data_IF_755937995664
#
_entry.id   IF_755937995664
#
_cell.length_a   1.000
_cell.length_b   1.000
_cell.length_c   1.000
_cell.angle_alpha   90.00
_cell.angle_beta   90.00
_cell.angle_gamma   90.00
#
_symmetry.space_group_name_H-M   'P 1'
#
loop_
_entity.id
_entity.type
_entity.pdbx_description
1 polymer ?
#
# COMPACT_ATOMS: atom_id res chain seq x y z
N UNK A 1 -11.67 3.42 13.69
CA UNK A 1 -10.95 2.64 12.58
C UNK A 1 -9.35 2.77 13.14
N UNK A 2 -8.80 1.85 13.12
CA UNK A 2 -7.42 2.14 13.23
C UNK A 2 -6.87 2.52 11.94
N UNK A 3 -6.08 3.57 12.03
CA UNK A 3 -5.35 4.34 10.91
C UNK A 3 -3.79 3.54 10.95
N UNK A 4 -3.05 3.01 10.21
CA UNK A 4 -1.23 3.18 10.68
C UNK A 4 -1.02 2.25 9.29
N UNK A 5 0.15 3.00 9.31
CA UNK A 5 1.49 2.64 8.00
C UNK A 5 2.63 1.69 8.91
N UNK A 6 2.82 0.31 7.91
CA UNK A 6 4.21 -0.30 8.28
C UNK A 6 5.45 0.36 8.03
N UNK A 7 5.34 1.14 6.90
CA UNK A 7 6.17 2.08 6.28
C UNK A 7 5.67 3.39 6.22
N UNK A 8 6.14 4.66 7.02
CA UNK A 8 5.75 5.97 6.74
C UNK A 8 6.82 6.29 6.11
N UNK A 9 6.78 7.37 5.39
CA UNK A 9 7.74 7.70 4.20
C UNK A 9 8.68 8.42 5.07
N UNK A 10 8.41 9.09 6.39
CA UNK A 10 9.76 10.00 7.01
C UNK A 10 10.56 8.67 7.36
N UNK A 11 10.25 7.51 7.39
CA UNK A 11 11.56 6.23 7.36
C UNK A 11 12.08 6.00 6.63
N UNK A 12 12.10 6.79 5.31
CA UNK A 12 12.41 6.25 3.98
C UNK A 12 13.80 7.30 4.01
N UNK A 13 14.85 6.51 3.31
CA UNK A 13 16.09 6.74 2.84
C UNK A 13 16.41 7.14 1.49
N UNK A 14 16.89 8.69 1.32
CA UNK A 14 17.05 9.72 -0.15
C UNK A 14 16.31 10.25 -0.18
N UNK A 15 17.45 12.03 -0.96
CA UNK A 15 15.82 12.64 -1.30
C UNK A 15 15.01 12.23 -1.96
N UNK A 16 13.74 12.36 -1.61
CA UNK A 16 12.51 12.38 -2.80
C UNK A 16 12.58 13.35 -4.21
N UNK A 17 14.32 12.69 -4.89
CA UNK A 17 14.42 13.38 -5.96
C UNK A 17 13.09 12.82 -7.09
N UNK A 18 12.27 13.54 -7.23
CA UNK A 18 11.11 14.03 -8.23
C UNK A 18 11.60 13.60 -9.61
N UNK A 19 12.79 12.68 -9.70
CA UNK A 19 13.38 12.81 -11.08
C UNK A 19 12.24 11.76 -12.24
N UNK A 20 11.80 12.65 -12.52
CA UNK A 20 10.02 12.74 -13.62
C UNK A 20 8.89 11.68 -12.63
N UNK A 21 8.97 11.81 -11.61
CA UNK A 21 7.37 11.27 -10.54
C UNK A 21 7.42 9.84 -10.21
N UNK A 22 8.49 8.91 -11.10
CA UNK A 22 9.21 7.61 -10.66
C UNK A 22 9.08 7.57 -9.16
N UNK A 23 8.78 7.28 -8.16
CA UNK A 23 9.11 7.31 -6.96
C UNK A 23 10.30 6.35 -6.98
N UNK A 24 11.68 6.57 -6.34
CA UNK A 24 12.68 5.58 -6.21
C UNK A 24 13.30 6.24 -4.87
N UNK A 25 12.85 5.28 -4.13
CA UNK A 25 13.09 5.20 -2.60
C UNK A 25 13.78 4.35 -2.04
N UNK A 26 15.04 4.48 -1.49
CA UNK A 26 15.43 3.25 -0.54
C UNK A 26 14.89 3.11 0.63
N UNK A 27 14.88 2.30 1.74
CA UNK A 27 14.00 1.96 2.78
C UNK A 27 15.10 1.90 4.05
N UNK A 28 14.70 2.96 5.54
CA UNK A 28 15.41 2.73 6.35
C UNK A 28 15.23 1.39 7.21
N UNK A 29 16.07 0.46 7.20
CA UNK A 29 16.10 -0.58 8.53
C UNK A 29 14.45 -0.92 8.13
N UNK A 30 13.64 -1.73 7.58
CA UNK A 30 12.84 -2.47 7.59
C UNK A 30 12.23 -2.83 8.78
N UNK A 31 12.98 -3.15 9.75
CA UNK A 31 12.50 -3.89 11.04
C UNK A 31 11.84 -3.05 12.02
N UNK A 32 12.84 -1.56 12.49
CA UNK A 32 12.38 -0.64 12.98
C UNK A 32 10.84 0.06 12.39
N UNK A 33 11.20 -0.16 11.43
CA UNK A 33 9.18 0.96 10.62
C UNK A 33 8.94 -0.06 11.48
N UNK A 34 8.71 -1.12 11.08
CA UNK A 34 7.20 -2.29 11.35
C UNK A 34 7.19 -1.94 12.79
N UNK A 35 7.74 -2.40 13.82
CA UNK A 35 7.91 -2.23 15.12
C UNK A 35 6.78 -0.98 15.69
N UNK A 36 7.00 0.28 14.90
CA UNK A 36 6.34 1.35 15.11
C UNK A 36 5.11 1.11 14.78
N UNK A 37 4.67 0.38 13.72
CA UNK A 37 3.12 -0.34 13.31
C UNK A 37 2.34 -0.68 14.61
N UNK A 38 3.33 -2.11 15.02
CA UNK A 38 3.22 -2.65 15.77
C UNK A 38 2.85 -2.41 17.03
N UNK A 39 3.30 -1.01 17.34
CA UNK A 39 3.34 -0.71 18.59
C UNK A 39 1.73 -0.10 19.03
N UNK A 40 1.00 0.71 17.65
CA UNK A 40 0.17 1.17 17.60
C UNK A 40 -0.77 0.26 17.53
N UNK A 41 -1.13 -1.31 16.49
CA UNK A 41 -1.91 -2.44 16.91
C UNK A 41 -2.07 -3.06 17.89
N UNK A 42 -0.65 -2.68 19.14
CA UNK A 42 -0.75 -3.49 20.03
C UNK A 42 -1.59 -2.23 21.16
N UNK A 43 -1.23 -1.65 21.51
CA UNK A 43 -2.21 -0.40 22.05
C UNK A 43 -3.67 -0.42 21.85
N UNK A 44 -4.07 -0.69 20.58
CA UNK A 44 -5.40 -0.68 20.14
C UNK A 44 -6.05 -2.23 20.99
N UNK A 45 -5.10 -3.13 20.55
CA UNK A 45 -5.44 -4.56 21.28
C UNK A 45 -5.50 -4.37 22.67
N UNK A 46 -4.91 -3.81 23.28
CA UNK A 46 -4.78 -3.34 24.80
C UNK A 46 -6.30 -2.86 25.40
N UNK A 47 -6.44 -2.19 24.43
CA UNK A 47 -7.79 -1.01 24.50
C UNK A 47 -9.29 -2.26 24.80
N UNK A 48 -9.03 -3.09 23.58
CA UNK A 48 -9.97 -4.12 23.07
C UNK A 48 -10.33 -5.20 24.42
N UNK A 49 -8.98 -5.83 24.52
CA UNK A 49 -8.97 -6.62 25.45
C UNK A 49 -8.99 -6.29 27.03
N UNK A 50 -8.75 -5.52 26.93
CA UNK A 50 -8.89 -5.20 28.51
C UNK A 50 -8.83 -5.21 29.99
N UNK A 51 -7.46 -5.92 29.44
CA UNK A 51 -6.21 -7.11 30.56
C UNK A 51 -7.38 -8.38 30.69
N UNK A 52 -8.16 -8.36 29.88
CA UNK A 52 -8.01 -10.34 29.59
C UNK A 52 -7.11 -10.96 29.58
N UNK A 53 -6.19 -10.53 28.34
CA UNK A 53 -5.16 -11.30 27.91
C UNK A 53 -3.54 -10.51 28.57
N UNK A 54 -2.80 -11.59 28.66
CA UNK A 54 -1.30 -11.28 28.81
C UNK A 54 -0.87 -10.52 27.28
N UNK A 55 -0.46 -9.28 27.09
CA UNK A 55 0.24 -8.73 26.21
C UNK A 55 1.70 -8.54 26.29
N UNK A 56 2.34 -8.86 28.19
CA UNK A 56 3.51 -8.48 27.94
C UNK A 56 5.03 -9.07 27.37
N UNK A 57 4.85 -10.18 26.72
CA UNK A 57 5.28 -10.99 25.76
C UNK A 57 5.81 -10.32 24.57
N UNK A 58 4.61 -9.60 23.99
CA UNK A 58 4.14 -8.98 22.66
C UNK A 58 5.05 -7.98 23.06
N UNK A 59 5.04 -7.21 23.99
CA UNK A 59 5.09 -5.39 23.86
C UNK A 59 7.30 -5.61 24.38
N UNK A 60 7.23 -6.88 24.73
CA UNK A 60 8.83 -7.39 25.41
C UNK A 60 9.29 -7.26 23.61
N UNK A 61 8.92 -8.09 22.88
CA UNK A 61 9.34 -8.28 21.18
C UNK A 61 9.63 -7.23 20.85
N UNK A 62 8.51 -6.25 20.58
CA UNK A 62 8.56 -4.95 19.99
C UNK A 62 9.52 -3.87 20.43
N UNK A 63 9.82 -3.82 22.05
CA UNK A 63 11.01 -3.10 22.29
C UNK A 63 12.25 -3.55 22.08
N UNK A 64 12.22 -5.03 21.93
CA UNK A 64 13.73 -5.51 21.21
C UNK A 64 14.34 -5.21 19.78
N UNK A 65 12.70 -5.41 18.99
CA UNK A 65 12.89 -4.75 17.58
C UNK A 65 13.33 -3.32 17.48
N UNK A 66 12.94 -2.81 18.63
CA UNK A 66 12.87 -0.63 17.77
C UNK A 66 14.28 -0.47 18.24
N UNK A 67 15.26 -1.74 19.03
CA UNK A 67 16.55 -0.96 18.90
C UNK A 67 17.85 -2.08 17.95
N UNK A 68 17.28 -2.67 16.96
CA UNK A 68 17.77 -3.58 16.39
C UNK A 68 17.43 -2.89 14.70
N UNK A 69 18.83 -2.29 14.00
CA UNK A 69 18.64 -1.22 13.09
C UNK A 69 19.09 -2.21 11.69
N UNK A 70 18.74 -3.99 11.52
CA UNK A 70 19.26 -4.78 10.52
C UNK A 70 18.19 -4.21 9.03
N UNK A 71 19.22 -4.60 8.18
CA UNK A 71 18.36 -5.10 6.49
C UNK A 71 17.77 -6.10 6.37
N UNK A 72 16.62 -6.83 5.78
CA UNK A 72 16.17 -7.67 5.69
C UNK A 72 16.92 -8.65 4.91
N UNK A 73 17.72 -8.84 4.48
CA UNK A 73 18.87 -10.15 3.77
C UNK A 73 19.54 -10.76 4.75
N UNK A 74 18.93 -11.12 6.09
CA UNK A 74 19.52 -12.29 7.02
C UNK A 74 18.28 -13.17 7.51
N UNK A 75 17.04 -12.49 7.22
CA UNK A 75 16.24 -13.31 7.86
C UNK A 75 15.60 -14.78 7.13
N UNK A 76 16.02 -16.03 7.51
CA UNK A 76 15.49 -17.05 7.62
C UNK A 76 14.03 -17.45 7.48
N UNK A 77 13.54 -18.03 6.14
CA UNK A 77 11.91 -18.07 6.41
C UNK A 77 11.79 -19.45 7.17
N UNK A 78 10.99 -18.84 8.88
CA UNK A 78 10.82 -19.81 9.87
C UNK A 78 9.79 -21.09 9.41
N UNK A 79 9.90 -21.84 9.73
CA UNK A 79 8.62 -23.05 9.32
C UNK A 79 7.48 -22.20 9.93
N UNK A 80 6.42 -22.59 8.62
CA UNK A 80 4.87 -22.09 8.82
C UNK A 80 4.31 -23.37 9.37
N UNK A 81 3.62 -23.25 10.65
CA UNK A 81 2.92 -24.63 11.43
C UNK A 81 1.42 -24.09 10.68
N UNK A 82 1.38 -25.27 9.51
CA UNK A 82 0.34 -25.50 8.86
C UNK A 82 -0.83 -26.32 9.52
N UNK A 83 -1.82 -25.55 10.62
CA UNK A 83 -3.00 -26.92 10.87
C UNK A 83 -3.59 -26.96 10.16
N UNK A 84 -3.62 -28.20 9.22
CA UNK A 84 -4.21 -29.36 8.53
C UNK A 84 -5.73 -29.39 8.61
N UNK A 85 -6.35 -29.24 9.81
CA UNK A 85 -7.95 -29.73 10.32
C UNK A 85 -8.86 -28.07 9.89
N UNK A 86 -9.51 -28.72 8.63
CA UNK A 86 -11.13 -27.70 8.86
C UNK A 86 -11.75 -28.71 9.67
N UNK A 87 -12.36 -28.09 10.84
CA UNK A 87 -12.92 -28.56 11.75
C UNK A 87 -14.45 -27.31 11.33
N UNK A 88 -15.28 -28.64 10.88
CA UNK A 88 -16.84 -28.01 10.74
C UNK A 88 -17.50 -28.14 11.82
N UNK A 89 -17.61 -28.04 13.00
CA UNK A 89 -18.25 -28.77 13.49
C UNK A 89 -18.85 -27.19 14.30
N UNK A 90 -20.30 -27.99 15.38
CA UNK A 90 -20.90 -26.61 15.57
C UNK A 90 -19.79 -26.03 16.78
N UNK A 91 -19.41 -24.50 16.60
CA UNK A 91 -18.68 -23.70 17.32
C UNK A 91 -19.01 -22.28 18.47
N UNK A 92 -19.06 -22.70 19.81
CA UNK A 92 -19.42 -21.76 20.36
C UNK A 92 -18.59 -20.97 20.93
N UNK A 93 -18.81 -19.33 19.91
CA UNK A 93 -17.61 -18.44 19.74
C UNK A 93 -17.27 -17.87 21.72
N UNK A 94 -16.13 -18.71 22.45
CA UNK A 94 -15.14 -17.98 22.88
C UNK A 94 -14.34 -17.13 23.03
N UNK A 95 -14.87 -15.63 23.56
CA UNK A 95 -13.72 -14.83 23.55
C UNK A 95 -12.46 -14.76 24.15
N UNK A 96 -11.54 -14.75 23.72
CA UNK A 96 -10.32 -15.35 24.29
C UNK A 96 -9.71 -16.70 24.65
N UNK A 97 -10.09 -18.00 23.96
CA UNK A 97 -10.48 -19.50 24.63
C UNK A 97 -8.65 -19.56 24.53
N UNK A 98 -8.72 -20.20 26.03
CA UNK A 98 -7.43 -20.27 26.94
C UNK A 98 -6.42 -18.86 26.99
N UNK A 99 -7.23 -18.12 27.09
CA UNK A 99 -6.47 -16.46 27.62
C UNK A 99 -6.04 -16.49 26.32
N UNK A 100 -5.85 -16.62 24.89
CA UNK A 100 -5.14 -16.49 24.04
C UNK A 100 -6.21 -15.03 22.64
N UNK A 101 -5.64 -14.37 22.43
CA UNK A 101 -5.93 -13.08 21.54
C UNK A 101 -5.93 -13.46 20.27
N UNK A 102 -6.89 -13.62 19.44
CA UNK A 102 -6.52 -14.38 17.78
C UNK A 102 -6.61 -12.99 17.30
N UNK A 103 -5.55 -13.12 16.38
CA UNK A 103 -6.02 -11.21 15.35
C UNK A 103 -6.16 -11.88 13.70
N UNK A 104 -7.17 -11.18 12.99
CA UNK A 104 -7.55 -11.93 12.00
C UNK A 104 -7.43 -10.85 10.97
N UNK A 105 -6.44 -10.94 9.32
CA UNK A 105 -6.72 -10.18 8.53
C UNK A 105 -7.32 -10.63 7.20
N UNK A 106 -8.24 -9.67 6.96
CA UNK A 106 -8.95 -10.03 6.25
C UNK A 106 -9.07 -8.56 4.96
N UNK A 107 -9.27 -9.07 3.85
CA UNK A 107 -9.17 -7.96 2.40
C UNK A 107 -9.26 -8.63 1.45
N UNK A 108 -8.39 -7.67 0.12
CA UNK A 108 -8.90 -8.25 -1.22
C UNK A 108 -7.76 -9.00 -1.32
N UNK A 109 -7.27 -9.42 -2.75
CA UNK A 109 -6.16 -9.63 -2.77
C UNK A 109 -5.70 -8.83 -3.18
N UNK A 110 -3.40 -8.83 -3.20
CA UNK A 110 -3.07 -8.45 -3.25
C UNK A 110 -2.65 -6.93 -1.67
N UNK A 111 -3.26 -6.37 -1.28
CA UNK A 111 -3.53 -5.20 -0.34
C UNK A 111 -2.57 -5.46 0.95
N UNK A 112 -1.52 -6.64 0.69
CA UNK A 112 -0.54 -6.55 1.61
C UNK A 112 -0.44 -7.44 3.22
N UNK A 113 -1.82 -7.92 3.22
CA UNK A 113 -2.72 -8.84 4.41
C UNK A 113 -0.79 -9.42 4.88
N UNK A 114 -0.42 -10.58 4.06
CA UNK A 114 0.34 -11.63 4.16
C UNK A 114 1.82 -10.39 4.67
N UNK A 115 2.15 -9.70 4.12
CA UNK A 115 3.26 -8.80 4.25
C UNK A 115 3.12 -7.60 5.57
N UNK A 116 2.28 -7.48 5.71
CA UNK A 116 1.76 -6.96 7.29
C UNK A 116 2.03 -7.71 8.23
N UNK A 117 1.40 -9.23 8.15
CA UNK A 117 2.19 -10.15 9.35
C UNK A 117 3.46 -10.85 9.06
N UNK A 118 4.33 -10.38 7.95
CA UNK A 118 5.71 -10.92 7.99
C UNK A 118 6.55 -9.94 8.95
N UNK A 119 6.06 -8.59 8.44
CA UNK A 119 6.27 -6.69 8.82
C UNK A 119 5.83 -6.98 10.70
N UNK A 120 4.88 -7.61 11.03
CA UNK A 120 4.74 -7.60 12.36
C UNK A 120 5.37 -8.80 13.31
N UNK A 121 5.68 -9.93 12.49
CA UNK A 121 6.30 -11.31 12.75
C UNK A 121 8.19 -10.89 13.03
N UNK A 122 7.89 -9.83 12.66
CA UNK A 122 10.00 -8.98 12.41
C UNK A 122 10.90 -10.21 11.62
N UNK A 123 9.88 -10.77 10.83
CA UNK A 123 10.38 -12.10 10.34
C UNK A 123 9.56 -13.05 8.63
N UNK A 124 9.93 -13.54 8.28
CA UNK A 124 8.66 -13.78 6.51
C UNK A 124 8.98 -15.29 7.43
N UNK A 125 7.69 -15.36 7.24
CA UNK A 125 6.66 -16.06 8.03
C UNK A 125 5.80 -17.31 6.85
N UNK A 126 5.70 -16.08 5.93
CA UNK A 126 4.58 -16.17 4.84
C UNK A 126 5.05 -15.89 3.72
N UNK A 127 4.59 -16.86 2.20
CA UNK A 127 5.07 -16.04 1.39
C UNK A 127 4.17 -15.00 0.89
N UNK A 128 5.00 -14.40 -0.02
CA UNK A 128 4.20 -13.16 -0.41
C UNK A 128 4.77 -12.70 -2.17
N UNK A 129 3.88 -13.51 -3.05
CA UNK A 129 4.20 -12.89 -3.94
C UNK A 129 3.82 -11.96 -4.80
N UNK A 130 3.69 -11.13 -6.01
CA UNK A 130 2.67 -9.90 -6.51
C UNK A 130 1.70 -10.69 -7.21
N UNK A 131 1.46 -11.90 -7.68
CA UNK A 131 0.43 -12.51 -7.83
C UNK A 131 -0.88 -12.59 -6.87
N UNK A 132 -2.11 -12.39 -7.59
CA UNK A 132 -2.99 -12.59 -6.42
C UNK A 132 -3.33 -13.86 -6.80
N UNK A 133 -3.70 -14.46 -5.77
CA UNK A 133 -4.44 -16.26 -5.57
C UNK A 133 -4.00 -16.79 -4.47
N UNK A 134 -2.59 -16.03 -4.22
CA UNK A 134 -1.26 -16.90 -3.32
C UNK A 134 -1.64 -17.52 -1.96
N UNK A 135 -2.05 -16.87 -1.58
CA UNK A 135 -2.72 -17.23 0.15
C UNK A 135 -4.28 -17.81 -0.50
N UNK A 136 -4.00 -19.23 -0.73
CA UNK A 136 -5.08 -20.43 -0.88
C UNK A 136 -6.29 -20.80 0.26
N UNK A 137 -5.47 -21.14 1.49
CA UNK A 137 -5.22 -21.59 3.06
C UNK A 137 -6.02 -20.36 4.14
N UNK A 138 -6.69 -20.84 4.90
CA UNK A 138 -6.27 -19.91 6.45
C UNK A 138 -5.63 -20.44 7.30
N UNK A 139 -4.46 -19.56 7.81
CA UNK A 139 -3.28 -19.97 8.48
C UNK A 139 -3.83 -19.38 9.70
N UNK A 140 -2.91 -20.32 10.65
CA UNK A 140 -3.06 -19.40 11.93
C UNK A 140 -1.40 -19.90 12.52
N UNK A 141 -0.62 -18.36 12.62
CA UNK A 141 0.46 -17.92 13.27
C UNK A 141 0.56 -17.61 14.60
N UNK A 142 1.38 -18.22 15.02
CA UNK A 142 1.93 -18.05 16.52
C UNK A 142 2.85 -16.35 16.62
N UNK A 143 2.27 -15.66 16.92
CA UNK A 143 3.25 -14.00 17.44
C UNK A 143 3.73 -14.28 18.51
N UNK A 144 3.26 -14.71 19.72
CA UNK A 144 3.47 -15.10 21.21
C UNK A 144 2.05 -16.22 21.64
N UNK A 145 3.05 -16.88 22.59
CA UNK A 145 1.91 -17.85 23.23
C UNK A 145 0.56 -17.20 23.69
N UNK A 146 0.31 -16.24 23.51
CA UNK A 146 -1.37 -15.65 23.96
C UNK A 146 -1.44 -14.55 22.85
N UNK A 147 -0.50 -14.49 21.60
CA UNK A 147 -1.28 -14.05 20.38
C UNK A 147 -1.35 -14.64 19.27
N UNK A 148 -2.26 -15.36 18.80
CA UNK A 148 -2.06 -15.59 17.16
C UNK A 148 -2.52 -14.32 15.74
N UNK A 149 -2.25 -14.65 15.31
CA UNK A 149 -2.13 -14.08 13.73
C UNK A 149 -3.11 -14.70 12.65
N UNK A 150 -4.01 -15.03 12.04
CA UNK A 150 -4.46 -15.39 10.95
C UNK A 150 -4.66 -14.51 9.98
N UNK A 151 -4.02 -15.44 8.77
CA UNK A 151 -4.15 -14.81 7.38
C UNK A 151 -5.10 -15.67 6.72
N UNK A 152 -5.96 -15.02 5.80
CA UNK A 152 -7.64 -15.54 5.37
C UNK A 152 -6.95 -15.05 3.80
N UNK A 153 -7.45 -15.94 2.62
CA UNK A 153 -7.68 -16.07 1.70
C UNK A 153 -8.11 -14.41 1.12
N UNK A 154 -7.43 -13.97 -0.04
CA UNK A 154 -8.17 -12.37 -0.58
C UNK A 154 -9.26 -12.74 -1.16
N UNK A 155 -10.66 -12.08 -0.05
CA UNK A 155 -11.88 -12.49 -0.64
C UNK A 155 -11.86 -11.46 -1.67
N UNK A 156 -12.61 -11.90 -2.79
CA UNK A 156 -13.40 -11.19 -4.29
C UNK A 156 -15.03 -11.10 -4.00
N UNK A 157 -15.42 -10.18 -3.47
CA UNK A 157 -16.87 -10.44 -3.49
C UNK A 157 -17.37 -9.95 -4.81
N UNK A 158 -18.33 -10.54 -5.06
CA UNK A 158 -19.05 -10.14 -6.45
C UNK A 158 -19.18 -8.42 -6.27
N UNK A 159 -18.15 -8.07 -6.82
CA UNK A 159 -18.28 -6.57 -6.77
C UNK A 159 -19.06 -5.66 -8.18
N UNK A 160 -19.69 -4.73 -8.02
CA UNK A 160 -20.36 -3.90 -9.42
C UNK A 160 -18.50 -2.86 -9.63
N UNK A 161 -17.50 -3.36 -8.85
CA UNK A 161 -16.30 -1.96 -9.58
C UNK A 161 -16.10 -2.64 -10.99
N UNK A 162 -15.86 -1.77 -11.85
CA UNK A 162 -15.19 -1.92 -13.27
C UNK A 162 -14.13 -2.66 -13.12
N UNK A 163 -14.31 -3.81 -13.91
CA UNK A 163 -12.77 -4.39 -14.83
C UNK A 163 -11.22 -3.50 -14.75
N UNK A 164 -11.70 -2.68 -14.85
CA UNK A 164 -10.55 -1.49 -14.96
C UNK A 164 -9.86 -1.40 -13.79
N UNK A 165 -10.82 -1.45 -13.15
CA UNK A 165 -10.39 -0.67 -11.28
C UNK A 165 -9.98 -2.19 -10.50
N UNK A 166 -10.44 -2.84 -11.05
CA UNK A 166 -10.31 -4.56 -10.56
C UNK A 166 -9.22 -4.89 -10.82
N UNK A 167 -8.32 -4.66 -12.04
CA UNK A 167 -6.68 -4.64 -12.48
C UNK A 167 -6.24 -3.74 -11.71
N UNK A 168 -5.87 -2.80 -11.51
CA UNK A 168 -5.57 -1.78 -11.29
C UNK A 168 -5.15 -1.77 -9.60
N UNK A 169 -6.43 -2.46 -9.12
CA UNK A 169 -6.17 -2.79 -7.54
C UNK A 169 -5.55 -4.45 -7.12
N UNK A 170 -5.21 -4.82 -8.93
CA UNK A 170 -4.51 -6.43 -8.26
C UNK A 170 -5.61 -7.47 -8.17
N UNK A 171 -6.98 -7.01 -7.78
CA UNK A 171 -7.72 -8.29 -7.32
C UNK A 171 -8.14 -8.85 -8.30
N UNK A 172 -7.80 -8.53 -10.04
CA UNK A 172 -7.60 -9.35 -11.25
C UNK A 172 -5.97 -9.49 -11.94
N UNK A 173 -5.55 -10.72 -11.82
CA UNK A 173 -3.82 -11.02 -12.71
C UNK A 173 -3.87 -10.32 -14.02
N UNK A 174 -3.10 -9.01 -14.37
CA UNK A 174 -2.90 -8.70 -15.30
C UNK A 174 -2.51 -9.11 -16.06
N UNK A 175 -1.66 -10.44 -16.16
CA UNK A 175 -1.17 -11.54 -17.28
C UNK A 175 -2.60 -12.18 -17.66
N UNK A 176 -4.04 -12.34 -17.23
CA UNK A 176 -4.60 -13.00 -18.00
C UNK A 176 -5.97 -11.91 -18.98
N UNK A 177 -5.13 -10.11 -18.49
CA UNK A 177 -5.88 -9.40 -19.25
C UNK A 177 -5.74 -9.41 -20.57
N UNK A 178 -6.96 -9.36 -21.55
CA UNK A 178 -6.48 -9.79 -22.87
C UNK A 178 -6.78 -8.12 -23.55
N UNK A 179 -7.41 -7.21 -22.61
CA UNK A 179 -7.46 -6.01 -23.99
C UNK A 179 -6.88 -4.71 -22.18
N UNK A 180 -5.44 -4.90 -22.14
CA UNK A 180 -4.91 -4.14 -21.53
C UNK A 180 -4.98 -2.27 -21.74
N UNK A 181 -4.89 -2.01 -22.20
CA UNK A 181 -5.56 -0.49 -22.70
C UNK A 181 -6.34 0.29 -22.44
N UNK A 182 -7.10 -0.21 -22.21
CA UNK A 182 -8.39 0.24 -21.62
C UNK A 182 -7.81 0.94 -19.81
N UNK A 183 -7.03 -0.04 -19.42
CA UNK A 183 -6.99 -0.10 -17.59
C UNK A 183 -5.53 1.43 -17.85
N UNK A 184 -4.76 1.38 -19.31
CA UNK A 184 -3.63 2.32 -19.75
C UNK A 184 -4.29 3.56 -19.42
N UNK A 185 -5.83 3.12 -20.51
CA UNK A 185 -6.27 4.50 -20.63
C UNK A 185 -7.03 5.37 -19.03
N UNK A 186 -7.48 4.53 -18.18
CA UNK A 186 -7.86 5.20 -17.15
C UNK A 186 -6.86 5.64 -16.40
N UNK A 187 -5.69 5.44 -16.39
CA UNK A 187 -4.12 5.98 -15.76
C UNK A 187 -3.87 7.40 -16.73
N UNK A 188 -3.91 7.07 -17.57
CA UNK A 188 -3.50 8.28 -18.43
C UNK A 188 -4.69 9.54 -18.48
N UNK A 189 -6.15 8.99 -18.22
CA UNK A 189 -6.44 10.49 -17.44
C UNK A 189 -6.57 10.91 -16.60
N UNK A 190 -6.26 10.43 -15.59
CA UNK A 190 -5.71 10.75 -14.01
C UNK A 190 -4.31 11.68 -14.26
N UNK A 191 -3.34 10.59 -15.06
CA UNK A 191 -2.09 11.00 -14.36
C UNK A 191 -1.37 11.49 -15.54
N UNK A 192 -0.61 12.51 -15.66
CA UNK A 192 0.28 12.91 -17.14
C UNK A 192 1.53 11.80 -17.35
N UNK A 193 1.57 10.54 -17.65
CA UNK A 193 1.87 9.01 -18.37
C UNK A 193 3.24 9.49 -19.36
N UNK A 194 2.91 10.75 -20.60
CA UNK A 194 4.02 11.22 -21.12
C UNK A 194 5.35 11.53 -20.38
N UNK A 195 4.77 12.69 -19.33
CA UNK A 195 5.97 13.55 -19.10
C UNK A 195 6.33 12.67 -17.72
N UNK A 196 5.47 12.06 -17.12
CA UNK A 196 5.91 11.25 -15.67
C UNK A 196 7.55 10.05 -16.36
N UNK A 197 6.73 9.30 -17.47
CA UNK A 197 7.56 8.35 -18.20
C UNK A 197 8.71 9.03 -19.10
N UNK A 198 8.60 10.13 -19.37
CA UNK A 198 9.07 11.02 -20.40
C UNK A 198 9.51 10.15 -21.49
N UNK A 199 8.22 10.38 -21.95
CA UNK A 199 8.27 9.48 -23.35
C UNK A 199 7.78 10.47 -24.46
N UNK A 200 8.34 10.31 -26.19
CA UNK A 200 8.32 10.87 -26.99
C UNK A 200 7.22 10.35 -28.16
N UNK A 201 5.89 11.18 -28.40
CA UNK A 201 4.75 10.85 -29.32
C UNK A 201 5.74 10.20 -30.45
N UNK A 202 5.23 8.65 -30.82
CA UNK A 202 5.45 7.92 -31.68
C UNK A 202 5.20 8.98 -33.10
N UNK A 203 4.36 9.45 -33.35
CA UNK A 203 4.10 10.08 -34.48
C UNK A 203 4.22 11.81 -34.12
N UNK A 204 4.87 12.66 -33.65
CA UNK A 204 5.00 13.58 -33.03
C UNK A 204 3.60 14.60 -33.20
N UNK A 205 2.85 14.30 -32.89
CA UNK A 205 1.10 14.48 -32.51
C UNK A 205 1.22 15.49 -30.65
N UNK A 206 0.22 16.33 -30.72
CA UNK A 206 0.41 16.84 -29.56
C UNK A 206 -0.78 16.13 -28.82
N UNK A 207 -1.97 15.31 -29.46
CA UNK A 207 -2.58 14.39 -28.80
C UNK A 207 -1.97 13.37 -28.43
N UNK A 208 -2.07 12.24 -27.36
CA UNK A 208 -1.83 11.48 -26.78
C UNK A 208 -2.82 10.34 -26.47
N UNK A 209 -3.08 8.62 -27.14
CA UNK A 209 -3.75 7.98 -27.02
C UNK A 209 -2.92 7.04 -26.28
N UNK A 210 -4.07 6.29 -25.52
CA UNK A 210 -3.73 4.82 -25.00
C UNK A 210 -2.50 3.68 -25.14
N UNK A 211 -2.95 3.91 -26.68
CA UNK A 211 -1.66 3.12 -27.69
C UNK A 211 -0.84 3.82 -28.10
N UNK A 212 -0.75 5.07 -28.04
CA UNK A 212 0.49 5.84 -28.70
C UNK A 212 1.47 5.80 -27.49
N UNK A 213 1.15 6.03 -26.03
CA UNK A 213 1.72 5.89 -24.73
C UNK A 213 2.25 4.51 -24.88
N UNK A 214 1.37 3.39 -24.97
CA UNK A 214 2.36 1.98 -24.94
C UNK A 214 3.04 1.61 -26.26
N UNK A 215 2.78 2.21 -27.57
CA UNK A 215 3.98 2.13 -28.59
C UNK A 215 4.76 3.07 -27.97
N UNK A 216 4.89 4.31 -27.69
CA UNK A 216 6.44 5.30 -27.50
C UNK A 216 7.10 4.26 -25.84
N UNK A 217 6.23 3.63 -25.31
CA UNK A 217 7.19 2.98 -23.95
C UNK A 217 7.56 1.60 -24.30
N UNK A 218 6.62 0.50 -25.49
CA UNK A 218 7.56 -0.39 -25.95
C UNK A 218 9.19 -0.04 -26.77
N UNK A 219 9.07 1.28 -27.36
CA UNK A 219 10.01 1.51 -28.35
C UNK A 219 10.83 2.04 -27.06
N UNK A 220 10.60 3.15 -26.15
CA UNK A 220 11.69 3.30 -25.33
C UNK A 220 12.32 1.99 -23.99
N UNK A 221 11.71 0.82 -23.52
CA UNK A 221 11.92 -0.20 -23.23
C UNK A 221 12.53 -1.73 -24.37
N UNK A 222 12.76 -1.16 -25.34
CA UNK A 222 13.09 -2.23 -26.52
C UNK A 222 11.98 -3.56 -26.67
N UNK A 223 10.55 -3.47 -26.06
CA UNK A 223 9.66 -4.19 -26.58
C UNK A 223 9.04 -4.27 -28.22
N UNK A 224 10.05 -5.57 -28.66
CA UNK A 224 9.51 -6.13 -29.88
C UNK A 224 8.72 -7.36 -29.82
N UNK A 225 7.85 -7.41 -31.22
CA UNK A 225 7.46 -8.63 -31.53
C UNK A 225 8.21 -9.50 -32.49
N UNK A 226 8.81 -10.76 -31.78
CA UNK A 226 9.57 -11.91 -32.38
C UNK A 226 10.06 -11.93 -34.17
N UNK A 227 8.48 -12.02 -34.24
CA UNK A 227 8.00 -11.94 -35.94
C UNK A 227 8.75 -10.82 -36.81
N UNK A 228 8.00 -9.72 -36.72
CA UNK A 228 7.72 -8.62 -37.43
C UNK A 228 8.82 -7.47 -36.59
N UNK A 229 9.68 -7.39 -35.96
CA UNK A 229 10.38 -6.91 -35.05
C UNK A 229 10.03 -5.14 -34.80
N UNK A 230 8.39 -5.11 -34.72
CA UNK A 230 7.65 -3.84 -34.51
C UNK A 230 7.61 -3.59 -33.23
N UNK A 231 7.30 -2.79 -32.27
CA UNK A 231 7.38 -2.46 -31.00
C UNK A 231 6.11 -3.29 -30.46
N UNK A 232 5.52 -3.61 -29.55
CA UNK A 232 4.98 -5.06 -28.88
C UNK A 232 4.18 -3.82 -27.65
N UNK A 233 2.93 -3.01 -28.17
CA UNK A 233 2.03 -2.10 -27.07
C UNK A 233 1.61 -3.36 -26.48
N UNK A 234 1.03 -4.71 -26.02
CA UNK A 234 0.83 -5.01 -25.12
C UNK A 234 1.78 -5.30 -24.13
N UNK A 235 2.67 -5.62 -24.44
CA UNK A 235 3.45 -5.85 -23.37
C UNK A 235 4.04 -4.61 -22.85
N UNK A 236 4.08 -3.82 -23.74
CA UNK A 236 4.06 -2.58 -22.87
C UNK A 236 3.28 -2.28 -22.08
N UNK A 237 2.01 -2.23 -22.18
CA UNK A 237 0.68 -2.21 -21.50
C UNK A 237 0.78 -2.80 -20.24
N UNK A 238 1.14 -4.31 -19.96
CA UNK A 238 1.39 -4.98 -18.98
C UNK A 238 2.93 -4.93 -18.17
N UNK A 239 3.93 -4.29 -18.54
CA UNK A 239 4.40 -3.65 -17.66
C UNK A 239 3.75 -2.19 -17.04
N UNK A 240 3.40 -1.63 -18.14
CA UNK A 240 2.68 -0.01 -17.45
C UNK A 240 1.94 -0.60 -16.01
N UNK A 241 0.88 -1.53 -16.44
CA UNK A 241 -0.27 -2.21 -15.28
C UNK A 241 0.45 -2.84 -14.04
N UNK A 242 1.96 -3.02 -14.34
CA UNK A 242 2.38 -3.32 -13.24
C UNK A 242 3.15 -2.96 -12.64
N UNK A 243 3.92 -2.01 -13.08
CA UNK A 243 4.42 -0.62 -12.61
C UNK A 243 3.73 0.14 -11.61
N UNK A 244 2.41 0.29 -12.39
CA UNK A 244 1.58 0.88 -11.44
C UNK A 244 0.19 -0.22 -10.17
N UNK A 245 0.82 -1.36 -10.44
CA UNK A 245 0.30 -2.25 -8.96
C UNK A 245 1.61 -2.00 -7.87
N UNK A 246 2.80 -2.44 -8.05
CA UNK A 246 4.10 -2.24 -7.57
C UNK A 246 3.99 -0.68 -6.95
N UNK A 247 3.14 -0.13 -7.19
CA UNK A 247 3.61 1.52 -6.95
C UNK A 247 4.34 2.55 -7.31
N UNK A 248 5.20 1.96 -8.23
CA UNK A 248 5.76 2.65 -9.16
C UNK A 248 5.03 3.88 -10.00
N UNK A 249 4.18 3.82 -10.42
CA UNK A 249 3.12 5.03 -10.69
C UNK A 249 2.13 4.91 -9.94
N UNK A 250 1.81 6.04 -8.92
CA UNK A 250 0.90 5.85 -8.13
C UNK A 250 -0.21 6.84 -8.72
N UNK A 251 -1.05 5.87 -8.30
CA UNK A 251 -2.90 6.51 -9.00
C UNK A 251 -3.13 6.88 -7.40
N UNK A 252 -3.72 7.81 -6.93
CA UNK A 252 -4.57 8.30 -6.18
C UNK A 252 -5.84 8.84 -6.27
N UNK A 253 -7.06 7.96 -5.75
CA UNK A 253 -8.39 8.86 -6.12
C UNK A 253 -8.72 9.70 -4.75
N UNK A 254 -9.35 10.44 -5.28
CA UNK A 254 -10.07 11.46 -4.39
C UNK A 254 -11.06 11.02 -3.41
N UNK A 255 -11.53 11.39 -2.61
CA UNK A 255 -12.72 10.55 -1.76
C UNK A 255 -13.52 11.19 -1.93
N UNK A 256 -15.12 10.01 -1.92
CA UNK A 256 -16.31 10.20 -2.27
C UNK A 256 -16.82 11.80 -2.25
N UNK A 257 -17.49 12.33 -2.92
CA UNK A 257 -17.95 13.77 -2.74
C UNK A 257 -16.46 14.81 -2.99
N UNK A 258 -15.67 14.64 -3.03
CA UNK A 258 -14.63 15.43 -2.96
C UNK A 258 -14.46 16.92 -3.42
N UNK A 259 -14.70 17.10 -4.37
CA UNK A 259 -14.92 18.34 -5.27
C UNK A 259 -16.47 19.09 -4.51
N UNK A 260 -17.61 18.58 -3.99
CA UNK A 260 -18.81 19.31 -3.34
C UNK A 260 -17.82 19.59 -1.87
N UNK A 261 -17.18 18.77 -1.32
CA UNK A 261 -16.80 18.87 -0.11
C UNK A 261 -15.33 19.58 -0.07
N UNK A 262 -15.07 20.22 -0.87
CA UNK A 262 -13.48 20.44 -0.57
C UNK A 262 -12.90 21.20 0.67
N UNK A 263 -13.72 22.08 1.17
CA UNK A 263 -13.35 22.88 2.60
C UNK A 263 -13.00 21.20 3.49
N UNK A 264 -14.21 21.00 3.51
CA UNK A 264 -14.39 19.89 4.93
C UNK A 264 -12.86 18.82 4.48
N UNK A 265 -12.70 18.19 2.96
CA UNK A 265 -12.16 17.08 3.30
C UNK A 265 -9.93 18.11 3.55
N UNK A 266 -9.75 19.13 3.01
CA UNK A 266 -8.56 19.99 3.36
C UNK A 266 -8.22 20.55 4.61
N UNK A 267 -9.65 21.05 5.34
CA UNK A 267 -9.60 21.26 6.59
C UNK A 267 -9.78 19.97 7.57
N UNK A 268 -9.57 18.92 7.52
CA UNK A 268 -9.38 17.99 7.80
C UNK A 268 -8.58 17.38 9.10
N UNK A 269 -8.75 17.03 9.96
CA UNK A 269 -7.37 17.14 11.02
C UNK A 269 -6.24 16.31 11.25
N UNK A 270 -6.90 14.69 10.33
CA UNK A 270 -5.99 13.68 9.20
C UNK A 270 -5.09 14.54 8.83
N UNK A 271 -5.65 14.99 7.82
CA UNK A 271 -4.26 15.97 7.11
C UNK A 271 -3.09 16.29 7.18
N UNK A 272 -2.49 16.82 8.51
CA UNK A 272 -1.60 16.98 8.94
C UNK A 272 -0.63 15.85 8.95
N UNK A 273 -1.58 14.07 9.89
CA UNK A 273 -0.85 12.82 9.60
C UNK A 273 -0.37 12.41 8.70
N UNK A 274 -1.63 12.21 7.48
CA UNK A 274 -1.29 12.18 6.41
C UNK A 274 0.16 12.69 5.63
N UNK A 275 0.45 14.41 5.72
CA UNK A 275 1.68 15.24 5.07
C UNK A 275 2.48 14.51 6.22
N UNK A 276 2.28 14.06 7.16
CA UNK A 276 3.87 13.75 7.80
C UNK A 276 4.05 12.19 7.45
N UNK A 277 3.08 11.39 7.13
CA UNK A 277 3.31 10.05 6.68
C UNK A 277 4.06 10.06 5.21
N UNK A 278 4.03 11.02 4.73
CA UNK A 278 4.03 11.55 3.00
C UNK A 278 5.53 12.29 3.32
N UNK A 279 5.87 12.24 4.14
CA UNK A 279 7.26 13.07 4.56
C UNK A 279 7.10 14.65 4.03
N UNK A 280 6.39 14.62 3.43
CA UNK A 280 6.20 16.53 3.01
C UNK A 280 6.65 18.33 4.21
N UNK A 281 6.78 17.56 5.02
CA UNK A 281 7.27 18.52 6.01
C UNK A 281 8.31 18.80 5.86
N UNK A 282 8.51 20.07 5.77
CA UNK A 282 9.26 21.18 5.57
C UNK A 282 10.81 21.10 6.44
N UNK A 283 10.50 20.67 7.55
CA UNK A 283 11.39 20.54 9.09
C UNK A 283 12.75 19.26 8.81
N UNK A 284 13.62 19.67 8.55
CA UNK A 284 14.29 18.57 9.01
C UNK A 284 14.55 17.88 10.79
N UNK A 285 13.40 17.62 11.40
CA UNK A 285 12.91 17.27 12.55
C UNK A 285 13.02 15.38 12.54
N UNK A 286 13.54 15.16 13.17
CA UNK A 286 13.31 13.40 13.02
C UNK A 286 12.22 12.95 13.20
N UNK A 287 11.52 12.34 12.30
CA UNK A 287 10.52 11.80 11.95
C UNK A 287 9.61 11.47 13.21
N UNK A 288 10.63 10.76 14.15
CA UNK A 288 10.03 10.12 15.30
C UNK A 288 9.23 11.03 16.20
N UNK A 289 10.38 12.70 16.39
CA UNK A 289 9.45 13.39 16.91
C UNK A 289 8.40 14.63 17.23
N UNK A 290 8.41 14.55 15.31
CA UNK A 290 7.38 14.83 14.40
C UNK A 290 6.04 14.21 14.76
N UNK A 291 6.00 13.14 14.81
CA UNK A 291 4.95 11.96 14.67
C UNK A 291 4.70 11.81 16.81
N UNK A 292 5.27 11.70 17.36
CA UNK A 292 4.81 12.14 18.99
C UNK A 292 4.66 13.53 19.17
N UNK A 293 5.23 14.56 18.67
CA UNK A 293 4.07 16.01 18.81
C UNK A 293 2.94 15.98 18.31
N UNK A 294 2.75 15.59 17.05
CA UNK A 294 1.38 15.38 16.59
C UNK A 294 0.72 14.45 17.28
N UNK A 295 0.86 13.30 18.23
CA UNK A 295 0.20 12.46 19.39
C UNK A 295 0.01 13.44 20.15
N UNK A 296 1.02 14.37 20.53
CA UNK A 296 1.05 15.37 21.98
C UNK A 296 -0.74 15.86 21.44
N UNK A 297 -0.12 16.79 20.18
CA UNK A 297 -1.07 17.78 19.77
C UNK A 297 -2.90 17.40 19.59
N UNK A 298 -2.74 16.55 19.14
CA UNK A 298 -4.33 15.81 18.83
C UNK A 298 -4.93 15.54 20.13
N UNK A 299 -4.15 15.74 21.40
CA UNK A 299 -4.96 15.73 22.92
C UNK A 299 -5.52 17.32 23.00
N UNK A 300 -5.33 17.97 22.50
CA UNK A 300 -5.51 19.57 22.63
C UNK A 300 -6.25 19.89 21.35
N UNK A 301 -7.77 20.54 21.40
CA UNK A 301 -8.42 20.84 20.27
C UNK A 301 -7.81 22.00 19.72
N UNK A 302 -8.37 22.44 18.35
CA UNK A 302 -7.80 22.98 17.57
C UNK A 302 -7.40 24.72 17.32
N UNK A 303 -6.53 25.08 17.20
CA UNK A 303 -6.15 25.73 16.31
C UNK A 303 -5.25 26.48 14.92
N UNK A 304 -6.46 27.51 14.40
CA UNK A 304 -6.02 27.53 12.99
C UNK A 304 -4.71 28.06 12.55
N UNK A 305 -4.15 27.69 11.22
CA UNK A 305 -3.46 28.50 10.85
C UNK A 305 -3.62 28.53 9.25
N UNK A 306 -3.37 29.24 8.39
CA UNK A 306 -3.63 29.61 7.29
C UNK A 306 -2.99 28.82 6.05
N UNK A 307 -3.36 28.75 5.15
CA UNK A 307 -2.83 28.07 3.58
C UNK A 307 -2.50 29.00 2.51
N UNK A 308 -1.35 29.13 1.78
CA UNK A 308 -1.47 29.83 0.58
C UNK A 308 -0.90 29.08 -0.22
N UNK A 309 -1.07 27.90 -0.82
CA UNK A 309 0.10 27.32 -2.08
C UNK A 309 -1.45 27.23 -3.39
N UNK A 310 -0.87 27.87 -4.59
CA UNK A 310 -1.58 27.53 -5.60
C UNK A 310 -0.05 27.24 -6.34
N UNK A 311 -0.33 25.92 -6.99
CA UNK A 311 0.03 25.95 -8.40
C UNK A 311 -0.48 24.48 -9.42
N UNK A 312 -1.92 24.79 -9.87
CA UNK A 312 -2.44 24.06 -11.41
C UNK A 312 -1.68 23.80 -12.08
N UNK A 313 -1.16 22.26 -12.03
CA UNK A 313 -0.35 21.69 -13.96
C UNK A 313 -1.72 21.07 -14.25
N UNK A 314 -2.58 21.69 -15.41
CA UNK A 314 -4.00 20.92 -15.74
C UNK A 314 -3.39 19.77 -16.38
N UNK A 315 -3.74 18.84 -16.26
CA UNK A 315 -3.82 17.46 -16.62
C UNK A 315 -4.19 17.72 -18.28
N UNK A 316 -3.22 17.34 -18.84
CA UNK A 316 -4.51 17.75 -20.79
C UNK A 316 -5.23 16.54 -20.86
N UNK A 317 -5.39 15.51 -20.03
CA UNK A 317 -6.65 14.63 -20.22
C UNK A 317 -7.86 14.64 -19.09
N UNK A 318 -7.71 15.96 -18.49
CA UNK A 318 -9.16 16.40 -17.80
C UNK A 318 -10.03 16.98 -17.91
N UNK A 319 -10.04 17.16 -19.35
CA UNK A 319 -11.23 18.13 -19.90
C UNK A 319 -12.83 16.93 -20.69
N UNK A 320 -12.01 15.86 -20.00
CA UNK A 320 -13.17 14.82 -19.86
C UNK A 320 -13.70 14.67 -18.44
N UNK A 321 -13.51 15.10 -17.49
CA UNK A 321 -13.85 15.09 -15.81
C UNK A 321 -15.40 15.67 -15.38
N UNK A 322 -16.00 16.24 -16.63
CA UNK A 322 -17.46 17.01 -16.07
C UNK A 322 -18.42 16.30 -16.66
N UNK A 323 -18.36 14.85 -15.60
CA UNK A 323 -19.74 14.47 -15.04
C UNK A 323 -19.62 13.60 -13.88
#
# INVERSE_FOLDING_TARGET
>A
ILTFTSFPAYNLTGTQENKAGLQICHRRGKLRMAAEGAKTLLEACKCITNNKVDLSAWRKKISEEMHLDFDDKDIEVGDTVVMREEDTGYFDHEKYKAGTLTLGFIGHPNVGKSSLINAIMGKNVVSVPSTPGHTEHFQTIYLTRNVRLCDCPGLVFPSKVPKTLQILMGSYPIAQVRVPFSAVQYLAERLDLPNLLKLQHPELDKWWSAMDICDSWALKQGFHTDRTGRPNPYLAANDLLCKALDGKICLCLHPPRYYSRRDYWEGHADVQLVQLIQGKTSEQADGDEAYEKYKLESSSGPEDSDSNFEHDVYNRFSLLSTE
#
